data_IF_364332252937
#
_entry.id   IF_364332252937
#
_cell.length_a   1.000
_cell.length_b   1.000
_cell.length_c   1.000
_cell.angle_alpha   90.00
_cell.angle_beta   90.00
_cell.angle_gamma   90.00
#
_symmetry.space_group_name_H-M   'P 1'
#
loop_
_entity.id
_entity.type
_entity.pdbx_description
1 polymer ?
#
# COMPACT_ATOMS: atom_id res chain seq x y z
N UNK A 1 -4.94 10.13 -10.28
CA UNK A 1 -4.08 8.99 -11.14
C UNK A 1 -3.01 9.17 -11.26
N UNK A 2 -1.89 10.28 -11.45
CA UNK A 2 -0.26 10.47 -11.28
C UNK A 2 -0.22 10.51 -9.79
N UNK A 3 -0.74 10.56 -8.86
CA UNK A 3 0.00 10.22 -7.43
C UNK A 3 -0.47 8.55 -7.51
N UNK A 4 -1.18 7.58 -7.73
CA UNK A 4 -1.20 6.51 -7.71
C UNK A 4 0.05 5.69 -8.51
N UNK A 5 0.54 6.18 -9.78
CA UNK A 5 1.64 5.68 -10.48
C UNK A 5 2.89 6.06 -9.39
N UNK A 6 2.85 7.03 -9.23
CA UNK A 6 4.40 7.44 -8.10
C UNK A 6 4.11 6.52 -7.17
N UNK A 7 2.75 6.30 -6.49
CA UNK A 7 3.08 5.38 -5.45
C UNK A 7 3.75 3.75 -5.67
N UNK A 8 2.95 3.02 -6.81
CA UNK A 8 3.70 2.08 -7.57
C UNK A 8 4.90 2.10 -8.03
N UNK A 9 5.17 3.22 -8.64
CA UNK A 9 6.57 3.43 -8.73
C UNK A 9 7.73 3.37 -7.50
N UNK A 10 7.72 4.14 -6.31
CA UNK A 10 8.42 3.78 -5.14
C UNK A 10 7.95 2.34 -4.45
N UNK A 11 6.87 1.29 -5.05
CA UNK A 11 6.87 0.49 -3.96
C UNK A 11 7.58 -0.65 -4.99
N UNK A 12 7.85 -0.32 -6.22
CA UNK A 12 8.91 -0.88 -6.96
C UNK A 12 10.16 -1.00 -6.91
N UNK A 13 10.77 0.41 -6.36
CA UNK A 13 11.82 0.54 -6.12
C UNK A 13 12.63 0.40 -4.58
N UNK A 14 11.26 0.14 -3.37
CA UNK A 14 11.57 -0.22 -2.53
C UNK A 14 11.49 -1.69 -2.57
N UNK A 15 11.05 -2.87 -3.50
CA UNK A 15 11.41 -3.81 -3.97
C UNK A 15 12.48 -4.48 -4.83
N UNK A 16 12.61 -3.67 -5.50
CA UNK A 16 14.37 -3.75 -5.82
C UNK A 16 15.51 -3.31 -4.45
N UNK A 17 15.39 -2.73 -3.97
CA UNK A 17 15.81 -2.72 -2.60
C UNK A 17 16.20 -3.79 -1.80
N UNK A 18 14.86 -4.26 -1.24
CA UNK A 18 14.89 -5.77 -0.82
C UNK A 18 15.92 -6.38 -1.65
N UNK A 19 15.81 -6.73 -3.12
CA UNK A 19 16.30 -7.63 -3.54
C UNK A 19 18.23 -7.82 -3.10
N UNK A 20 17.99 -5.87 -3.47
CA UNK A 20 20.07 -5.71 -3.38
C UNK A 20 20.41 -5.91 -1.79
N UNK A 21 19.47 -5.90 -1.16
CA UNK A 21 19.59 -6.27 0.74
C UNK A 21 20.12 -7.79 0.76
N UNK A 22 19.48 -8.80 0.07
CA UNK A 22 19.65 -9.98 0.26
C UNK A 22 21.17 -10.82 -0.76
N UNK A 23 21.07 -10.04 -1.92
CA UNK A 23 22.28 -10.10 -2.64
C UNK A 23 23.25 -9.59 -2.07
N UNK A 24 23.53 -8.80 -0.88
CA UNK A 24 24.62 -7.89 -0.05
C UNK A 24 24.26 -8.79 1.50
N UNK A 25 23.54 -9.53 1.12
CA UNK A 25 23.55 -10.81 2.30
C UNK A 25 23.25 -9.64 3.87
N UNK A 26 22.55 -8.92 3.69
CA UNK A 26 22.35 -7.80 4.71
C UNK A 26 21.34 -8.84 5.79
N UNK A 27 21.59 -8.14 7.39
CA UNK A 27 21.13 -9.26 8.56
C UNK A 27 19.45 -9.40 7.67
N UNK A 28 18.95 -10.69 8.29
CA UNK A 28 17.56 -10.89 8.05
C UNK A 28 16.51 -10.13 8.63
N UNK A 29 16.91 -9.32 9.93
CA UNK A 29 15.79 -8.56 10.57
C UNK A 29 15.77 -7.27 9.29
N UNK A 30 16.84 -6.80 9.51
CA UNK A 30 16.36 -5.14 8.18
C UNK A 30 15.76 -5.65 7.47
N UNK A 31 16.15 -7.04 6.36
CA UNK A 31 15.00 -7.32 5.31
C UNK A 31 13.53 -7.24 5.68
N UNK A 32 13.52 -8.26 6.91
CA UNK A 32 12.11 -8.24 7.39
C UNK A 32 11.54 -6.69 7.67
N UNK A 33 12.38 -6.31 7.93
CA UNK A 33 11.57 -4.69 8.46
C UNK A 33 11.34 -4.28 7.05
N UNK A 34 12.43 -4.09 6.07
CA UNK A 34 12.08 -2.98 4.63
C UNK A 34 10.19 -3.95 4.01
N UNK A 35 10.65 -5.49 4.13
CA UNK A 35 8.84 -6.43 3.96
C UNK A 35 7.83 -5.35 4.52
N UNK A 36 7.90 -5.64 5.90
CA UNK A 36 7.06 -4.86 6.49
C UNK A 36 6.23 -3.41 6.39
N UNK A 37 8.13 -2.88 5.80
CA UNK A 37 7.44 -1.36 5.53
C UNK A 37 6.58 -1.61 3.80
N UNK A 38 7.32 -2.43 2.84
CA UNK A 38 6.34 -2.45 1.51
C UNK A 38 5.15 -3.01 1.68
N UNK A 39 4.57 -4.06 2.84
CA UNK A 39 3.33 -4.81 3.51
C UNK A 39 2.43 -3.35 3.45
N UNK A 40 2.77 -2.67 4.61
CA UNK A 40 1.59 -1.05 4.68
C UNK A 40 1.96 -0.49 3.50
N UNK A 41 3.37 -0.45 2.76
CA UNK A 41 2.52 0.63 1.58
C UNK A 41 1.57 0.29 0.64
N UNK A 42 1.79 -1.08 0.53
CA UNK A 42 0.61 -1.84 -0.36
C UNK A 42 -0.83 -1.63 0.12
N UNK A 43 -0.87 -1.69 1.29
CA UNK A 43 -2.15 -1.76 2.36
C UNK A 43 -2.93 -0.28 1.96
N UNK A 44 -1.94 0.27 2.18
CA UNK A 44 -2.62 2.05 1.84
C UNK A 44 -2.23 2.31 0.15
N UNK A 45 -1.78 1.74 -0.32
CA UNK A 45 -2.51 1.90 -1.99
C UNK A 45 -3.70 1.37 -2.31
N UNK A 46 -4.33 -0.06 -2.04
CA UNK A 46 -4.94 -0.91 -2.07
C UNK A 46 -6.65 -0.09 -1.63
N UNK A 47 -6.04 0.87 -0.42
CA UNK A 47 -7.11 1.23 -0.03
C UNK A 47 -7.64 2.40 -0.08
N UNK A 48 -6.61 3.33 -0.96
CA UNK A 48 -7.28 4.29 -1.55
C UNK A 48 -7.76 4.03 -3.36
N UNK A 49 -7.53 3.12 -3.69
CA UNK A 49 -8.01 2.61 -4.73
C UNK A 49 -9.63 2.48 -4.56
N UNK A 50 -9.29 1.65 -3.75
CA UNK A 50 -11.25 1.19 -3.11
C UNK A 50 -11.84 2.14 -2.83
N UNK A 51 -11.34 3.07 -2.09
CA UNK A 51 -12.22 4.43 -2.18
C UNK A 51 -12.73 5.21 -2.97
N UNK A 52 -11.18 5.71 -4.28
CA UNK A 52 -11.48 5.73 -5.31
C UNK A 52 -13.03 5.60 -6.43
N UNK A 53 -12.62 3.98 -6.05
CA UNK A 53 -13.74 3.59 -7.32
C UNK A 53 -14.86 3.25 -6.35
N UNK A 54 -15.36 3.79 -5.06
CA UNK A 54 -16.66 3.49 -4.31
C UNK A 54 -16.78 5.05 -4.45
N UNK A 55 -16.44 5.96 -4.05
CA UNK A 55 -16.79 7.01 -4.54
C UNK A 55 -17.30 7.78 -5.23
N UNK A 56 -17.07 6.95 -6.89
CA UNK A 56 -17.66 7.24 -8.21
C UNK A 56 -18.61 6.79 -8.06
N UNK A 57 -19.07 5.50 -7.03
CA UNK A 57 -20.06 4.95 -7.54
C UNK A 57 -21.58 5.30 -6.81
N UNK A 58 -21.08 6.14 -5.56
CA UNK A 58 -22.02 6.72 -4.30
C UNK A 58 -22.44 7.71 -4.30
N UNK A 59 -23.97 8.21 -3.59
CA UNK A 59 -24.10 9.46 -3.04
C UNK A 59 -23.29 9.48 -2.20
N UNK A 60 -22.43 11.11 -1.83
CA UNK A 60 -21.55 11.74 -0.49
C UNK A 60 -21.99 11.04 0.65
N UNK A 61 -22.76 10.73 1.37
CA UNK A 61 -23.18 10.61 2.69
C UNK A 61 -22.51 9.00 2.95
N UNK A 62 -22.67 8.07 2.15
CA UNK A 62 -22.13 6.76 2.22
C UNK A 62 -20.59 6.63 1.67
N UNK A 63 -20.39 7.48 1.55
CA UNK A 63 -18.52 6.84 0.88
C UNK A 63 -17.91 6.85 2.04
N UNK A 64 -17.84 7.73 3.03
CA UNK A 64 -17.18 8.25 4.63
C UNK A 64 -17.32 7.02 5.42
N UNK A 65 -18.53 6.42 5.54
CA UNK A 65 -19.22 5.01 5.91
C UNK A 65 -18.20 3.71 5.44
N UNK A 66 -18.49 3.47 3.90
CA UNK A 66 -17.63 2.68 2.90
C UNK A 66 -16.16 2.50 3.58
N UNK A 67 -15.35 3.91 3.45
CA UNK A 67 -13.75 4.51 3.49
C UNK A 67 -13.69 3.73 5.40
N UNK A 68 -14.48 3.52 6.14
CA UNK A 68 -14.25 3.31 7.73
C UNK A 68 -14.34 1.72 7.37
N UNK A 69 -15.03 0.72 6.70
CA UNK A 69 -15.31 -0.05 6.29
C UNK A 69 -13.67 -0.77 5.79
N UNK A 70 -13.38 -0.52 4.68
CA UNK A 70 -12.09 -0.78 4.19
C UNK A 70 -10.94 -0.78 4.77
N UNK A 71 -10.88 0.26 5.25
CA UNK A 71 -9.73 0.61 6.27
C UNK A 71 -9.97 -0.35 7.58
N UNK A 72 -10.78 -1.10 8.31
CA UNK A 72 -11.09 -1.98 9.00
C UNK A 72 -10.49 -3.55 8.40
N UNK A 73 -10.68 -3.64 7.16
CA UNK A 73 -10.85 -4.89 6.50
C UNK A 73 -9.06 -5.17 5.77
N UNK A 74 -8.69 -4.52 5.80
CA UNK A 74 -7.02 -4.20 5.20
C UNK A 74 -6.13 -4.36 6.16
N UNK A 75 -6.50 -3.72 6.99
CA UNK A 75 -5.91 -3.83 9.18
C UNK A 75 -5.72 -4.73 9.54
N UNK A 76 -6.30 -5.96 9.04
CA UNK A 76 -6.45 -7.67 9.94
C UNK A 76 -5.77 -8.35 8.57
#
# INVERSE_FOLDING_TARGET
>A
MNDISNRINRLIGQLKGIEKMLNNKRECSDVLQQISAVKKAIDGLSKEIVVSDICRLMPNEDADKIGKMVERAINL
#
